data_IF_887914905847
#
_entry.id   IF_887914905847
#
_cell.length_a   1.000
_cell.length_b   1.000
_cell.length_c   1.000
_cell.angle_alpha   90.00
_cell.angle_beta   90.00
_cell.angle_gamma   90.00
#
_symmetry.space_group_name_H-M   'P 1'
#
loop_
_entity.id
_entity.type
_entity.pdbx_description
1 polymer ?
#
# COMPACT_ATOMS: atom_id res chain seq x y z
N UNK A 1 5.42 -16.17 31.31
CA UNK A 1 5.46 -16.49 29.55
C UNK A 1 4.81 -16.55 28.63
N UNK A 2 4.93 -16.11 27.19
CA UNK A 2 4.02 -15.72 26.51
C UNK A 2 2.22 -14.78 26.82
N UNK A 3 2.91 -13.86 26.00
CA UNK A 3 2.24 -12.44 25.71
C UNK A 3 2.22 -12.52 24.42
N UNK A 4 0.97 -12.80 23.49
CA UNK A 4 1.10 -12.24 22.69
C UNK A 4 1.95 -12.23 21.67
N UNK A 5 1.86 -13.43 20.63
CA UNK A 5 2.32 -13.13 19.04
C UNK A 5 1.04 -12.66 18.22
N UNK A 6 0.47 -11.07 18.55
CA UNK A 6 -0.03 -10.45 17.58
C UNK A 6 1.20 -10.40 16.62
N UNK A 7 0.37 -11.46 15.85
CA UNK A 7 1.42 -11.40 14.49
C UNK A 7 1.15 -9.82 13.69
N UNK A 8 2.53 -8.75 13.94
CA UNK A 8 2.14 -8.10 13.06
C UNK A 8 2.26 -8.02 11.68
N UNK A 9 0.99 -8.24 10.87
CA UNK A 9 1.13 -8.44 9.98
C UNK A 9 1.38 -6.73 9.29
N UNK A 10 1.21 -6.00 9.72
CA UNK A 10 1.65 -4.35 9.49
C UNK A 10 3.22 -4.26 9.38
N UNK A 11 4.08 -5.25 10.11
CA UNK A 11 5.36 -4.95 10.64
C UNK A 11 6.32 -5.63 9.60
N UNK A 12 5.48 -7.13 8.70
CA UNK A 12 5.52 -7.76 7.61
C UNK A 12 5.80 -7.10 6.43
N UNK A 13 4.99 -5.76 6.08
CA UNK A 13 4.69 -4.79 5.17
C UNK A 13 5.59 -3.72 5.08
N UNK A 14 6.73 -4.27 4.56
CA UNK A 14 8.23 -3.15 4.49
C UNK A 14 7.37 -1.52 3.98
N UNK A 15 7.39 -0.52 4.99
CA UNK A 15 7.05 0.33 4.99
C UNK A 15 7.36 0.80 3.99
N UNK A 16 8.88 1.32 3.35
CA UNK A 16 9.42 1.90 2.69
C UNK A 16 9.10 1.46 0.83
N UNK A 17 8.41 0.35 0.85
CA UNK A 17 7.75 -0.42 -0.27
C UNK A 17 5.86 0.17 -0.34
N UNK A 18 5.26 0.21 0.57
CA UNK A 18 4.01 0.98 1.07
C UNK A 18 4.33 2.50 0.59
N UNK A 19 5.06 3.05 1.18
CA UNK A 19 5.51 4.82 1.42
C UNK A 19 5.60 5.02 -0.74
N UNK A 20 6.45 3.89 -1.75
CA UNK A 20 6.65 3.78 -2.84
C UNK A 20 5.52 3.82 -3.63
N UNK A 21 4.65 3.12 -2.85
CA UNK A 21 3.61 2.61 -3.75
C UNK A 21 2.37 3.69 -3.54
N UNK A 22 2.42 4.60 -2.29
CA UNK A 22 1.58 5.84 -2.22
C UNK A 22 1.96 6.79 -3.36
N UNK A 23 3.24 7.45 -2.91
CA UNK A 23 4.33 8.12 -4.06
C UNK A 23 3.23 8.04 -5.50
N UNK A 24 3.41 6.45 -5.93
CA UNK A 24 3.19 6.50 -7.07
C UNK A 24 1.81 6.44 -7.83
N UNK A 25 1.17 5.98 -6.77
CA UNK A 25 -0.12 6.18 -7.17
C UNK A 25 -0.76 7.86 -6.45
N UNK A 26 0.08 8.53 -6.02
CA UNK A 26 -0.09 9.91 -6.10
C UNK A 26 0.06 11.23 -7.52
N UNK A 27 0.91 10.20 -7.79
CA UNK A 27 1.65 10.96 -8.94
C UNK A 27 0.49 10.39 -10.30
N UNK A 28 0.17 9.46 -10.46
CA UNK A 28 -0.87 8.70 -11.68
C UNK A 28 -2.46 9.11 -11.10
N UNK A 29 -2.44 9.89 -12.34
CA UNK A 29 -4.25 9.87 -12.69
C UNK A 29 -5.08 9.30 -12.56
N UNK A 30 -6.30 9.82 -11.71
CA UNK A 30 -7.23 9.23 -10.94
C UNK A 30 -8.10 8.36 -12.53
N UNK A 31 -8.01 9.42 -13.77
CA UNK A 31 -8.65 8.43 -14.76
C UNK A 31 -7.94 7.48 -15.58
N UNK A 32 -7.01 6.51 -14.79
CA UNK A 32 -5.73 5.74 -15.10
C UNK A 32 -5.55 4.73 -14.33
N UNK A 33 -7.09 5.32 -13.03
CA UNK A 33 -6.65 4.63 -11.63
C UNK A 33 -7.47 3.37 -11.60
N UNK A 34 -8.07 2.70 -12.39
CA UNK A 34 -8.40 1.45 -12.02
C UNK A 34 -7.49 0.32 -12.43
N UNK A 35 -6.67 0.79 -12.80
CA UNK A 35 -5.11 -0.67 -13.11
C UNK A 35 -4.07 -0.45 -12.17
N UNK A 36 -4.53 0.31 -10.68
CA UNK A 36 -3.55 0.96 -9.98
C UNK A 36 -2.80 -0.76 -8.92
N UNK A 37 -3.32 -1.69 -8.64
CA UNK A 37 -3.29 -2.69 -8.16
C UNK A 37 -1.87 -3.24 -8.89
N UNK A 38 -2.70 -3.47 -10.30
CA UNK A 38 -1.91 -4.01 -11.21
C UNK A 38 -0.83 -3.48 -11.68
N UNK A 39 -0.52 -2.02 -11.71
CA UNK A 39 0.90 -1.28 -11.74
C UNK A 39 1.66 -1.30 -10.25
N UNK A 40 1.19 -1.50 -9.21
CA UNK A 40 2.11 -1.55 -8.18
C UNK A 40 2.99 -3.11 -8.04
N UNK A 41 2.19 -3.81 -8.62
CA UNK A 41 2.52 -4.93 -8.72
C UNK A 41 3.60 -5.30 -9.90
N UNK A 42 3.35 -4.58 -10.72
CA UNK A 42 4.60 -4.43 -11.72
C UNK A 42 5.92 -4.03 -10.95
N UNK A 43 5.62 -2.86 -10.12
CA UNK A 43 6.52 -2.17 -9.50
C UNK A 43 7.32 -2.76 -8.35
N UNK A 44 6.61 -4.39 -7.52
CA UNK A 44 7.70 -5.15 -7.10
C UNK A 44 6.95 -4.95 -5.47
N UNK A 45 5.56 -4.22 -5.80
CA UNK A 45 5.25 -4.53 -4.79
C UNK A 45 3.89 -5.66 -4.37
N UNK A 46 4.02 -6.30 -3.49
CA UNK A 46 2.93 -7.82 -3.11
C UNK A 46 1.51 -7.42 -2.96
N UNK A 47 0.21 -7.84 -3.19
CA UNK A 47 -0.48 -7.83 -3.14
C UNK A 47 -1.18 -6.96 -1.95
N UNK A 48 -0.35 -7.46 -0.80
CA UNK A 48 -1.03 -6.12 0.70
C UNK A 48 -0.39 -5.24 0.84
N UNK A 49 0.64 -4.84 0.24
CA UNK A 49 1.55 -3.42 0.32
C UNK A 49 0.78 -3.26 -0.23
N UNK A 50 0.55 -3.10 -1.91
CA UNK A 50 -0.66 -2.52 -3.04
C UNK A 50 -2.07 -2.18 -2.05
N UNK A 51 -3.00 -3.12 -1.97
CA UNK A 51 -3.97 -2.90 -0.89
C UNK A 51 -3.91 -1.76 0.02
N UNK A 52 -2.73 -1.54 0.62
CA UNK A 52 -2.16 -0.95 2.00
C UNK A 52 -1.92 0.51 1.31
N UNK A 53 -1.38 0.77 0.35
CA UNK A 53 -0.80 2.10 -0.47
C UNK A 53 -2.25 2.36 -0.77
N UNK A 54 -3.44 1.78 -1.11
CA UNK A 54 -4.52 2.33 -1.72
C UNK A 54 -5.25 2.92 -0.76
N UNK A 55 -4.94 2.05 0.50
CA UNK A 55 -5.89 2.56 1.97
C UNK A 55 -5.33 4.05 1.76
N UNK A 56 -3.67 4.05 2.26
CA UNK A 56 -3.50 4.70 3.38
C UNK A 56 -3.55 6.19 1.86
N UNK A 57 -3.49 6.01 0.79
CA UNK A 57 -3.94 6.79 -0.23
C UNK A 57 -5.05 7.62 -0.23
N UNK A 58 -6.22 6.31 0.49
CA UNK A 58 -7.65 7.15 0.11
C UNK A 58 -7.98 7.99 1.52
N UNK A 59 -6.90 7.56 2.72
CA UNK A 59 -7.44 8.33 3.88
C UNK A 59 -7.16 9.87 3.52
N UNK A 60 -5.56 9.84 2.90
CA UNK A 60 -5.24 11.02 3.25
C UNK A 60 -5.86 11.93 2.36
N UNK A 61 -7.17 11.57 1.14
CA UNK A 61 -7.81 12.51 0.54
C UNK A 61 -9.37 12.67 1.06
N UNK A 62 -9.62 11.91 1.93
CA UNK A 62 -10.87 11.69 2.30
C UNK A 62 -10.62 13.17 3.84
N UNK A 63 -9.46 13.06 4.17
CA UNK A 63 -9.05 13.99 5.31
C UNK A 63 -9.33 16.09 4.38
#
# INVERSE_FOLDING_TARGET
MMTGLYSDDHAACDSASVERGIRFLSETPRHIGGAAIPALRHHGLSPKQASEAQHNLAMWRAG
#
